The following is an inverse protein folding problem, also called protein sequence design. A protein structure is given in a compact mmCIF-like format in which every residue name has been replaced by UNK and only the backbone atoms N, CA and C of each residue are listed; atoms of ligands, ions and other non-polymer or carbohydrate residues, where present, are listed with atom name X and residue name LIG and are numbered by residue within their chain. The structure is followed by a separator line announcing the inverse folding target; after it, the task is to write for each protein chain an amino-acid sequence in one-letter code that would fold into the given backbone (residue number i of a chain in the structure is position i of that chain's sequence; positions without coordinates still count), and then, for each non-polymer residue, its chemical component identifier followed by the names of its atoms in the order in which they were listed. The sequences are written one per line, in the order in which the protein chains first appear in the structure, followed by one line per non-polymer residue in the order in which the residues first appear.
data_IF_871276594072
#
_entry.id   IF_871276594072
#
_cell.length_a   1.000
_cell.length_b   1.000
_cell.length_c   1.000
_cell.angle_alpha   90.00
_cell.angle_beta   90.00
_cell.angle_gamma   90.00
#
_symmetry.space_group_name_H-M   'P 1'
#
loop_
_entity.id
_entity.type
_entity.pdbx_description
1 polymer ?
#
# COMPACT_ATOMS: atom_id res chain seq x y z
N UNK A 1 59.81 -4.54 -14.95
CA UNK A 1 59.48 -3.34 -15.55
C UNK A 1 59.97 -2.58 -14.94
N UNK A 2 60.79 -1.70 -15.42
CA UNK A 2 61.54 -0.52 -15.40
C UNK A 2 60.76 0.48 -13.88
N UNK A 3 61.20 1.10 -13.01
CA UNK A 3 60.48 2.39 -12.38
C UNK A 3 59.53 2.97 -13.35
N UNK A 4 60.33 3.70 -14.76
CA UNK A 4 59.84 4.29 -15.57
C UNK A 4 58.29 3.80 -16.09
N UNK A 5 58.06 2.56 -16.17
CA UNK A 5 56.71 1.78 -16.72
C UNK A 5 55.90 1.82 -15.86
N UNK A 6 56.21 1.98 -14.21
CA UNK A 6 55.77 1.26 -13.45
C UNK A 6 54.76 3.12 -12.83
N UNK A 7 55.42 4.12 -12.79
CA UNK A 7 55.14 5.40 -12.45
C UNK A 7 54.08 5.95 -13.27
N UNK A 8 53.97 5.96 -14.56
CA UNK A 8 52.65 6.05 -15.29
C UNK A 8 51.66 5.32 -14.97
N UNK A 9 52.20 3.84 -14.75
CA UNK A 9 50.20 3.18 -14.89
C UNK A 9 49.82 2.97 -13.17
N UNK A 10 50.85 3.57 -12.54
CA UNK A 10 50.30 4.06 -10.95
C UNK A 10 48.88 5.63 -10.67
N UNK A 11 49.73 5.79 -11.59
CA UNK A 11 48.76 7.89 -11.50
C UNK A 11 48.06 7.63 -12.81
N UNK A 12 47.84 6.53 -13.46
CA UNK A 12 46.38 6.16 -14.20
C UNK A 12 45.13 5.51 -13.62
N UNK A 13 46.09 4.77 -12.86
CA UNK A 13 45.02 3.88 -11.28
C UNK A 13 44.22 4.79 -10.79
N UNK A 14 45.36 5.51 -10.15
CA UNK A 14 44.74 6.59 -8.94
C UNK A 14 43.63 7.24 -9.77
N UNK A 15 43.67 7.79 -10.74
CA UNK A 15 43.03 8.66 -11.64
C UNK A 15 41.61 7.76 -11.97
N UNK A 16 41.97 6.65 -12.65
CA UNK A 16 40.70 5.80 -12.50
C UNK A 16 39.89 5.32 -11.36
N UNK A 17 40.24 5.28 -10.10
CA UNK A 17 40.23 5.02 -9.01
C UNK A 17 38.91 6.04 -8.42
N UNK A 18 39.43 7.16 -8.94
CA UNK A 18 38.70 8.84 -8.53
C UNK A 18 37.80 8.77 -9.59
N UNK A 19 37.61 8.58 -10.26
CA UNK A 19 36.34 7.76 -11.41
C UNK A 19 35.19 7.17 -11.22
N UNK A 20 35.98 6.50 -10.53
CA UNK A 20 34.66 4.91 -9.91
C UNK A 20 34.01 6.03 -8.78
N UNK A 21 34.73 6.59 -7.73
CA UNK A 21 34.29 7.31 -6.71
C UNK A 21 33.06 8.23 -6.73
N UNK A 22 33.52 8.88 -8.13
CA UNK A 22 32.80 10.03 -8.70
C UNK A 22 31.26 9.16 -9.33
N UNK A 23 31.68 8.35 -10.16
CA UNK A 23 30.47 7.16 -10.50
C UNK A 23 29.73 6.80 -9.70
N UNK A 24 30.14 6.36 -8.44
CA UNK A 24 29.15 5.62 -7.09
C UNK A 24 28.28 7.00 -6.58
N UNK A 25 29.31 8.26 -6.61
CA UNK A 25 28.44 9.63 -6.18
C UNK A 25 26.92 9.94 -6.79
N UNK A 26 27.69 9.85 -8.12
CA UNK A 26 26.60 9.87 -8.94
C UNK A 26 25.34 9.37 -9.03
N UNK A 27 25.82 7.71 -8.76
CA UNK A 27 24.60 6.66 -8.76
C UNK A 27 23.71 7.16 -7.57
N UNK A 28 24.61 6.90 -6.62
CA UNK A 28 23.55 7.27 -4.82
C UNK A 28 23.00 8.34 -5.11
N UNK A 29 23.36 9.40 -5.98
CA UNK A 29 22.57 11.05 -5.59
C UNK A 29 21.38 10.74 -6.80
N UNK A 30 21.73 9.89 -7.92
CA UNK A 30 20.81 9.38 -9.00
C UNK A 30 19.27 8.69 -8.19
N UNK A 31 20.12 7.61 -7.64
CA UNK A 31 19.32 6.52 -6.81
C UNK A 31 17.85 7.12 -5.52
N UNK A 32 18.59 8.03 -4.76
CA UNK A 32 18.21 9.03 -3.98
C UNK A 32 16.83 10.10 -4.70
N UNK A 33 17.70 10.67 -5.83
CA UNK A 33 16.34 11.22 -6.59
C UNK A 33 14.93 10.54 -7.16
N UNK A 34 15.82 9.22 -7.73
CA UNK A 34 14.36 8.20 -8.02
C UNK A 34 13.69 7.75 -7.58
N UNK A 35 14.12 7.26 -6.44
CA UNK A 35 12.83 6.50 -5.03
C UNK A 35 12.29 7.92 -4.52
N UNK A 36 12.96 9.40 -4.48
CA UNK A 36 11.93 10.53 -4.10
C UNK A 36 10.88 10.62 -5.81
N UNK A 37 11.61 10.80 -6.74
CA UNK A 37 10.57 11.00 -7.85
C UNK A 37 9.48 9.92 -7.71
N UNK A 38 9.73 8.68 -7.34
CA UNK A 38 9.02 7.20 -7.48
C UNK A 38 7.58 7.81 -6.53
N UNK A 39 8.11 7.91 -5.07
CA UNK A 39 7.43 8.21 -4.09
C UNK A 39 6.55 9.40 -4.23
N UNK A 40 7.22 10.86 -5.14
CA UNK A 40 6.16 11.70 -5.01
C UNK A 40 5.34 11.38 -6.28
N UNK A 41 5.73 10.59 -7.53
CA UNK A 41 4.68 10.08 -8.30
C UNK A 41 3.09 9.10 -7.94
N UNK A 42 3.69 8.22 -6.58
CA UNK A 42 3.13 7.65 -6.31
C UNK A 42 1.69 8.44 -5.01
N UNK A 43 2.50 9.20 -4.76
CA UNK A 43 1.88 10.26 -3.70
C UNK A 43 0.72 10.89 -4.20
N UNK A 44 1.52 11.53 -5.69
CA UNK A 44 0.12 12.30 -6.60
C UNK A 44 -0.58 11.23 -7.47
N UNK A 45 -0.52 10.15 -7.58
CA UNK A 45 -1.53 9.02 -7.48
C UNK A 45 -2.73 8.76 -6.59
N UNK A 46 -1.99 8.60 -5.76
CA UNK A 46 -3.09 8.35 -4.05
C UNK A 46 -4.06 9.25 -3.68
N UNK A 47 -3.28 11.11 -4.09
CA UNK A 47 -3.84 12.08 -3.70
C UNK A 47 -4.83 12.39 -4.57
N UNK A 48 -4.75 11.92 -6.14
CA UNK A 48 -5.80 11.92 -7.09
C UNK A 48 -6.63 10.91 -7.17
N UNK A 49 -6.80 9.86 -5.86
CA UNK A 49 -7.87 8.65 -5.42
C UNK A 49 -7.83 7.30 -7.03
N UNK A 50 -6.16 7.49 -7.07
CA UNK A 50 -6.49 5.93 -7.98
C UNK A 50 -6.18 5.14 -6.71
N UNK A 51 -6.43 3.79 -7.18
CA UNK A 51 -5.75 2.02 -6.46
C UNK A 51 -4.46 2.40 -6.86
N UNK A 52 -3.76 1.68 -5.34
CA UNK A 52 -1.97 1.72 -5.39
C UNK A 52 -1.86 0.02 -5.44
N UNK A 53 -3.18 -0.92 -4.92
CA UNK A 53 -2.75 -2.06 -4.26
C UNK A 53 -3.90 -2.84 -5.36
N UNK A 54 -3.71 -4.15 -4.56
CA UNK A 54 -4.70 -4.68 -5.12
C UNK A 54 -6.24 -4.73 -5.29
N UNK A 55 -7.07 -5.01 -6.03
CA UNK A 55 -8.45 -4.54 -6.03
C UNK A 55 -9.43 -5.24 -4.82
N UNK A 56 -9.85 -4.19 -3.66
CA UNK A 56 -10.60 -4.96 -2.70
C UNK A 56 -11.58 -5.52 -3.06
N UNK A 57 -11.35 -6.57 -1.80
CA UNK A 57 -12.49 -7.37 -2.04
C UNK A 57 -13.63 -6.39 -2.11
N UNK A 58 -15.00 -6.89 -2.92
CA UNK A 58 -16.39 -6.50 -2.90
C UNK A 58 -16.17 -5.19 -4.16
N UNK A 59 -15.36 -4.84 -4.45
CA UNK A 59 -14.61 -4.09 -5.79
C UNK A 59 -14.02 -4.81 -6.77
N UNK A 60 -14.50 -4.00 -7.95
CA UNK A 60 -14.02 -4.48 -9.21
C UNK A 60 -13.11 -2.95 -10.12
N UNK A 61 -12.03 -3.26 -11.09
CA UNK A 61 -11.94 -2.11 -11.45
C UNK A 61 -12.04 -1.99 -12.93
N UNK A 62 -13.13 -0.63 -13.15
CA UNK A 62 -13.16 -0.64 -14.46
C UNK A 62 -12.85 0.60 -14.74
N UNK A 63 -11.99 1.06 -15.92
CA UNK A 63 -11.44 2.21 -16.65
C UNK A 63 -10.42 2.76 -15.07
N UNK A 64 -10.13 2.43 -14.47
CA UNK A 64 -8.95 2.68 -13.45
C UNK A 64 -9.58 3.04 -12.05
N UNK A 65 -11.23 3.11 -12.31
CA UNK A 65 -11.60 3.53 -10.77
C UNK A 65 -12.07 2.11 -10.08
N UNK A 66 -12.58 2.36 -9.21
CA UNK A 66 -13.25 1.22 -8.16
C UNK A 66 -14.61 1.10 -8.40
N UNK A 67 -15.47 0.24 -8.65
CA UNK A 67 -16.45 0.06 -8.55
C UNK A 67 -17.47 -1.03 -8.33
N UNK A 68 -18.30 -0.89 -7.03
CA UNK A 68 -18.89 -2.01 -6.62
C UNK A 68 -19.11 -3.14 -7.45
N UNK A 69 -18.27 -4.50 -7.14
CA UNK A 69 -18.38 -6.39 -8.10
C UNK A 69 -20.30 -6.72 -7.42
N UNK A 70 -20.46 -7.94 -7.81
CA UNK A 70 -21.16 -8.46 -7.76
C UNK A 70 -21.27 -8.87 -6.17
N UNK A 71 -19.88 -9.36 -5.36
CA UNK A 71 -19.95 -9.50 -4.65
C UNK A 71 -20.34 -8.36 -3.31
N UNK A 72 -20.32 -7.38 -3.71
CA UNK A 72 -20.24 -6.17 -2.53
C UNK A 72 -21.19 -6.37 -1.78
N UNK A 73 -21.92 -6.93 -1.60
CA UNK A 73 -23.17 -6.90 -0.75
C UNK A 73 -22.75 -7.69 0.05
N UNK A 74 -21.71 -8.92 -0.25
CA UNK A 74 -21.07 -9.76 1.19
C UNK A 74 -20.19 -8.93 1.91
N UNK A 75 -19.73 -7.89 1.73
CA UNK A 75 -18.48 -6.63 2.14
C UNK A 75 -20.22 -6.23 3.17
N UNK A 76 -21.09 -5.76 2.96
CA UNK A 76 -21.62 -5.14 3.36
C UNK A 76 -22.31 -6.54 5.04
N UNK A 77 -22.76 -7.45 5.02
CA UNK A 77 -22.77 -8.81 5.73
C UNK A 77 -21.88 -8.80 6.48
N UNK A 78 -20.78 -8.84 6.34
CA UNK A 78 -19.32 -8.75 6.64
C UNK A 78 -19.51 -7.70 7.83
N UNK A 79 -19.55 -6.60 7.75
CA UNK A 79 -19.52 -5.36 8.50
C UNK A 79 -20.90 -6.01 9.77
N UNK A 80 -21.58 -5.95 9.14
CA UNK A 80 -23.11 -6.40 9.77
C UNK A 80 -22.99 -7.19 10.73
N UNK A 81 -22.64 -8.37 10.69
CA UNK A 81 -22.20 -9.57 11.38
C UNK A 81 -21.01 -9.46 12.23
N UNK A 82 -19.83 -8.61 12.05
CA UNK A 82 -19.05 -8.80 12.67
C UNK A 82 -19.92 -7.46 13.55
N UNK A 83 -20.31 -6.46 13.42
CA UNK A 83 -21.30 -5.66 14.59
C UNK A 83 -21.77 -6.04 15.72
N UNK A 84 -22.77 -7.11 15.17
CA UNK A 84 -23.56 -7.75 16.31
C UNK A 84 -23.34 -8.62 17.07
N UNK A 85 -22.29 -9.24 16.88
CA UNK A 85 -21.25 -10.35 17.91
C UNK A 85 -21.86 -11.05 18.21
N UNK A 86 -22.46 -11.74 17.92
CA UNK A 86 -23.37 -12.96 17.80
C UNK A 86 -22.35 -14.48 17.09
N UNK A 87 -21.13 -13.35 16.39
CA UNK A 87 -20.43 -14.46 15.60
C UNK A 87 -18.92 -14.49 15.97
N UNK A 88 -17.96 -15.07 16.50
CA UNK A 88 -16.20 -14.59 16.53
C UNK A 88 -15.89 -14.77 15.14
N UNK A 89 -14.64 -13.88 14.83
CA UNK A 89 -14.08 -13.73 13.94
C UNK A 89 -13.65 -15.05 13.14
N UNK A 90 -13.33 -16.25 13.57
CA UNK A 90 -13.54 -17.38 12.92
C UNK A 90 -14.83 -18.06 11.98
N UNK A 91 -15.89 -18.12 13.33
CA UNK A 91 -17.38 -17.70 12.36
C UNK A 91 -17.30 -17.52 11.24
N UNK A 92 -17.40 -16.05 11.16
CA UNK A 92 -17.50 -15.00 9.82
C UNK A 92 -16.58 -15.90 8.96
N UNK A 93 -15.61 -15.54 9.04
CA UNK A 93 -14.37 -16.35 8.46
C UNK A 93 -14.39 -17.62 7.36
N UNK A 94 -14.86 -18.63 8.64
CA UNK A 94 -15.62 -20.03 7.92
C UNK A 94 -16.98 -19.35 6.84
N UNK A 95 -18.24 -19.10 7.10
CA UNK A 95 -18.71 -18.43 6.93
C UNK A 95 -18.83 -18.41 5.35
N UNK A 96 -18.04 -17.04 5.15
CA UNK A 96 -17.55 -16.22 4.10
C UNK A 96 -16.18 -17.11 3.53
N UNK A 97 -15.72 -18.16 3.75
CA UNK A 97 -14.88 -18.77 2.91
C UNK A 97 -13.28 -17.92 2.84
N UNK A 98 -13.28 -17.07 4.73
CA UNK A 98 -12.03 -15.82 3.98
C UNK A 98 -10.91 -16.98 4.84
N UNK A 99 -10.27 -16.45 4.85
CA UNK A 99 -8.78 -16.33 5.97
C UNK A 99 -8.89 -15.48 6.96
N UNK A 100 -9.17 -15.72 8.80
CA UNK A 100 -9.13 -14.58 9.86
C UNK A 100 -8.01 -13.54 9.12
N UNK A 101 -7.00 -13.85 8.53
CA UNK A 101 -6.37 -12.40 8.78
C UNK A 101 -6.91 -11.29 7.53
N UNK A 102 -7.58 -12.04 6.28
CA UNK A 102 -8.15 -11.89 5.42
C UNK A 102 -9.42 -10.82 5.57
N UNK A 103 -9.87 -11.31 6.58
CA UNK A 103 -11.47 -10.54 7.08
C UNK A 103 -11.30 -9.57 8.12
N UNK A 104 -10.08 -9.99 8.97
CA UNK A 104 -9.06 -8.78 9.77
C UNK A 104 -8.73 -7.37 8.84
N UNK A 105 -8.13 -7.52 7.41
CA UNK A 105 -7.73 -6.85 6.09
C UNK A 105 -9.23 -6.11 5.90
N UNK A 106 -10.20 -6.84 5.40
CA UNK A 106 -11.80 -6.53 5.19
C UNK A 106 -12.51 -5.38 5.91
N UNK A 107 -12.40 -5.46 7.60
CA UNK A 107 -12.78 -4.66 8.14
C UNK A 107 -11.41 -3.52 8.48
N UNK A 108 -10.57 -3.76 8.59
CA UNK A 108 -9.69 -2.22 8.18
C UNK A 108 -9.53 -1.19 7.35
N UNK A 109 -10.07 -1.60 6.03
CA UNK A 109 -9.75 -1.11 4.71
C UNK A 109 -10.68 -0.14 4.50
N UNK A 110 -9.86 1.32 4.49
CA UNK A 110 -10.79 2.62 4.44
C UNK A 110 -11.28 2.94 3.41
N UNK A 111 -10.91 1.75 2.45
CA UNK A 111 -11.21 1.67 0.87
C UNK A 111 -12.89 1.78 0.91
N UNK A 112 -13.80 1.01 1.74
CA UNK A 112 -14.90 0.65 1.46
C UNK A 112 -15.52 1.87 2.23
N UNK A 113 -15.09 3.12 2.82
CA UNK A 113 -15.62 4.29 3.34
C UNK A 113 -15.14 5.08 2.25
N UNK A 114 -15.02 5.07 0.92
CA UNK A 114 -14.68 5.80 -0.33
C UNK A 114 -13.21 6.57 0.39
N UNK A 115 -12.58 5.94 0.63
CA UNK A 115 -11.05 6.64 1.47
C UNK A 115 -9.84 5.28 0.96
N UNK A 116 -8.86 6.23 0.54
CA UNK A 116 -7.42 5.31 0.35
C UNK A 116 -6.04 5.75 1.28
N UNK A 117 -6.07 4.71 1.95
CA UNK A 117 -4.69 4.77 2.51
C UNK A 117 -3.53 4.77 1.75
N UNK A 118 -2.12 5.23 2.03
CA UNK A 118 -1.30 5.05 1.01
C UNK A 118 0.19 6.01 2.27
N UNK A 119 1.17 5.29 2.20
CA UNK A 119 2.47 5.78 2.80
C UNK A 119 1.66 6.27 4.56
N UNK A 120 1.16 5.62 5.08
CA UNK A 120 0.43 5.42 6.33
C UNK A 120 0.04 7.09 6.39
N UNK A 121 -0.28 7.67 5.17
CA UNK A 121 -1.64 8.58 4.97
C UNK A 121 -3.19 8.17 4.83
N UNK A 122 -4.08 8.87 4.68
CA UNK A 122 -5.41 8.60 4.31
C UNK A 122 -5.84 9.82 3.53
N UNK A 123 -6.39 9.36 1.99
CA UNK A 123 -6.84 10.60 1.12
C UNK A 123 -8.12 10.13 0.58
N UNK A 124 -8.71 11.33 0.30
CA UNK A 124 -10.44 10.98 -0.20
C UNK A 124 -10.01 10.06 -1.59
N UNK A 125 -10.70 9.12 -1.74
CA UNK A 125 -11.03 8.13 -3.09
C UNK A 125 -12.16 9.31 -3.69
N UNK A 126 -12.14 8.54 -5.19
CA UNK A 126 -12.78 9.00 -6.12
C UNK A 126 -14.12 8.17 -6.07
N UNK A 127 -13.95 6.97 -5.86
CA UNK A 127 -15.27 5.53 -6.14
C UNK A 127 -16.14 5.74 -4.70
N UNK A 128 -17.13 5.03 -5.42
CA UNK A 128 -17.92 4.80 -4.40
C UNK A 128 -17.87 3.98 -3.32
N UNK A 129 -18.33 4.68 -1.85
CA UNK A 129 -18.39 3.82 -0.67
C UNK A 129 -19.52 2.55 -1.06
N UNK A 130 -18.87 1.35 -0.33
CA UNK A 130 -19.98 0.36 -0.02
C UNK A 130 -20.64 0.29 1.36
N UNK A 131 -19.81 1.15 2.29
CA UNK A 131 -19.72 1.23 4.28
C UNK A 131 -19.82 2.45 4.20
N UNK A 132 -21.14 3.37 5.37
CA UNK A 132 -21.27 3.99 5.64
C UNK A 132 -19.68 4.44 6.83
N UNK A 133 -19.65 5.74 6.85
CA UNK A 133 -18.48 5.79 7.60
C UNK A 133 -19.12 5.70 9.30
N UNK A 134 -20.47 5.91 9.38
CA UNK A 134 -20.46 5.67 11.18
C UNK A 134 -20.81 4.57 10.78
N UNK A 135 -21.16 3.03 10.73
CA UNK A 135 -20.89 1.32 10.53
C UNK A 135 -19.19 1.40 10.55
N UNK A 136 -18.95 1.54 9.82
CA UNK A 136 -17.08 1.39 9.54
C UNK A 136 -16.58 2.21 11.26
N UNK A 137 -16.59 2.68 11.45
CA UNK A 137 -16.43 3.48 13.02
C UNK A 137 -16.62 2.64 14.11
N UNK A 138 -18.29 2.48 14.10
CA UNK A 138 -18.76 0.95 15.28
C UNK A 138 -17.67 -0.20 14.67
N UNK A 139 -17.57 -0.46 13.58
CA UNK A 139 -16.81 -1.86 13.75
C UNK A 139 -15.52 -1.64 14.32
N UNK A 140 -14.55 -0.71 14.06
CA UNK A 140 -13.21 0.11 14.53
C UNK A 140 -13.57 0.29 15.97
N UNK A 141 -14.04 0.53 16.51
CA UNK A 141 -14.46 0.48 18.41
C UNK A 141 -14.61 -1.08 18.57
N UNK A 142 -15.04 -2.24 17.55
CA UNK A 142 -14.99 -2.77 18.24
C UNK A 142 -13.57 -3.75 18.37
N UNK A 143 -13.08 -3.63 17.07
CA UNK A 143 -11.66 -4.10 17.07
C UNK A 143 -10.93 -3.69 17.96
N UNK A 144 -10.89 -2.20 18.20
CA UNK A 144 -10.32 -1.51 19.22
C UNK A 144 -10.42 -2.65 20.77
N UNK A 145 -11.95 -2.65 20.88
CA UNK A 145 -12.07 -3.32 22.20
C UNK A 145 -11.77 -4.26 22.89
N UNK A 146 -11.81 -5.13 21.77
CA UNK A 146 -11.49 -6.17 21.23
C UNK A 146 -9.41 -6.89 21.40
N UNK A 147 -8.73 -5.85 20.87
CA UNK A 147 -7.30 -5.87 20.82
C UNK A 147 -7.45 -6.76 19.63
N UNK A 148 -8.33 -6.48 18.57
CA UNK A 148 -7.97 -6.92 17.78
C UNK A 148 -6.87 -6.40 16.57
N UNK A 149 -5.25 -6.71 16.66
CA UNK A 149 -4.38 -5.49 15.87
C UNK A 149 -4.37 -6.14 14.36
#
# INVERSE_FOLDING_TARGET
MSEDEISPLKKENSELKRQIEELKDQLEKFSENRGEKQKKGMIKKAVNGKLMSRVPFGYALENKTLIPAENFQEVEDIFSEFLNGEMSLRKISEKHKLSVNGLKKILKNFTYIGKIKFNNQIYNGEHKPIISTTLFNHVQNKMEKLGIK
#
